data_IF_526677102142
#
_entry.id   IF_526677102142
#
_cell.length_a   1.000
_cell.length_b   1.000
_cell.length_c   1.000
_cell.angle_alpha   90.00
_cell.angle_beta   90.00
_cell.angle_gamma   90.00
#
_symmetry.space_group_name_H-M   'P 1'
#
loop_
_entity.id
_entity.type
_entity.pdbx_description
1 polymer ?
#
# COMPACT_ATOMS: atom_id res chain seq x y z
N UNK A 1 5.21 6.83 4.74
CA UNK A 1 4.87 5.81 4.30
C UNK A 1 3.89 5.32 5.14
N UNK A 2 2.73 4.35 4.83
CA UNK A 2 2.43 2.93 5.05
C UNK A 2 1.50 2.60 4.25
N UNK A 3 1.54 1.12 4.56
CA UNK A 3 0.47 0.36 3.64
C UNK A 3 -1.18 0.23 4.36
N UNK A 4 -1.40 0.03 5.75
CA UNK A 4 -2.41 -0.32 5.83
C UNK A 4 -3.15 -1.78 5.39
N UNK A 5 -2.06 -2.82 6.05
CA UNK A 5 -2.45 -4.05 5.42
C UNK A 5 -3.37 -5.02 6.44
N UNK A 6 -4.83 -4.26 6.42
CA UNK A 6 -6.06 -4.55 6.92
C UNK A 6 -6.21 -5.78 6.41
N UNK A 7 -5.92 -6.60 5.39
CA UNK A 7 -6.90 -8.10 5.04
C UNK A 7 -5.63 -8.41 4.45
N UNK A 8 -5.03 -9.72 4.00
CA UNK A 8 -3.98 -10.24 3.31
C UNK A 8 -4.60 -10.27 1.90
N UNK A 9 -6.07 -10.14 1.27
CA UNK A 9 -6.39 -9.76 0.12
C UNK A 9 -6.31 -8.13 -0.27
N UNK A 10 -5.54 -7.72 -0.89
CA UNK A 10 -4.97 -6.38 -1.37
C UNK A 10 -6.24 -5.34 -1.13
N UNK A 11 -7.48 -6.26 -2.55
CA UNK A 11 -8.27 -5.38 -2.81
C UNK A 11 -9.55 -5.37 -1.40
N UNK A 12 -9.98 -6.04 -0.60
CA UNK A 12 -10.62 -6.18 0.59
C UNK A 12 -9.63 -5.27 1.53
N UNK A 13 -8.63 -5.24 1.84
CA UNK A 13 -7.77 -4.00 2.28
C UNK A 13 -7.89 -2.72 2.00
N UNK A 14 -7.89 -2.49 1.00
CA UNK A 14 -8.59 -1.20 0.49
C UNK A 14 -9.56 -0.86 0.36
N UNK A 15 -10.60 -1.61 1.01
CA UNK A 15 -12.33 -1.23 0.56
C UNK A 15 -12.02 -1.04 2.90
N UNK A 16 -11.33 -1.43 3.53
CA UNK A 16 -11.14 -1.55 4.96
C UNK A 16 -11.03 -0.20 5.20
N UNK A 17 -10.09 0.49 4.02
CA UNK A 17 -9.48 1.88 4.50
C UNK A 17 -10.33 3.03 4.90
N UNK A 18 -10.16 4.06 5.80
CA UNK A 18 -10.70 5.08 6.02
C UNK A 18 -10.60 5.78 4.71
N UNK A 19 -11.62 6.99 4.57
CA UNK A 19 -11.41 7.67 3.12
C UNK A 19 -10.33 8.64 3.35
N UNK A 20 -10.15 9.27 4.08
CA UNK A 20 -8.75 9.97 4.04
C UNK A 20 -7.46 9.01 3.73
N UNK A 21 -7.36 7.65 4.76
CA UNK A 21 -6.65 6.65 3.76
C UNK A 21 -6.87 6.02 2.52
N UNK A 22 -8.01 6.33 1.84
CA UNK A 22 -7.70 5.87 0.42
C UNK A 22 -7.19 6.95 -0.32
N UNK A 23 -7.49 8.24 -0.34
CA UNK A 23 -7.08 9.21 -0.59
C UNK A 23 -5.24 9.58 -1.07
N UNK A 24 -4.96 9.53 -0.07
CA UNK A 24 -3.61 9.68 0.47
C UNK A 24 -2.85 8.50 0.05
N UNK A 25 -2.93 7.21 0.36
CA UNK A 25 -2.44 6.16 0.45
C UNK A 25 -1.90 5.53 -1.46
N UNK A 26 -3.37 5.90 -2.37
CA UNK A 26 -2.95 5.67 -3.45
C UNK A 26 -1.83 6.22 -3.97
N UNK A 27 -1.51 7.85 -3.93
CA UNK A 27 -0.25 8.24 -3.89
C UNK A 27 1.04 7.96 -3.30
N UNK A 28 1.03 7.67 -2.41
CA UNK A 28 1.88 6.89 -1.40
C UNK A 28 2.28 5.61 -1.69
N UNK A 29 1.54 4.85 -2.66
CA UNK A 29 1.26 3.30 -2.85
C UNK A 29 2.55 3.34 -4.68
N UNK A 30 1.61 4.74 -4.97
CA UNK A 30 2.12 5.32 -6.20
C UNK A 30 3.83 5.24 -6.38
N UNK A 31 4.20 6.03 -5.44
CA UNK A 31 5.16 6.47 -5.01
C UNK A 31 6.31 5.33 -4.59
N UNK A 32 5.88 4.31 -4.20
CA UNK A 32 6.69 3.22 -3.84
C UNK A 32 6.74 2.52 -4.96
N UNK A 33 6.17 2.06 -5.55
CA UNK A 33 6.45 1.31 -6.80
C UNK A 33 7.15 2.27 -7.77
N UNK A 34 6.97 3.11 -8.01
CA UNK A 34 7.90 4.33 -8.82
C UNK A 34 9.24 3.70 -8.32
N UNK A 35 9.65 4.08 -6.90
CA UNK A 35 10.80 3.79 -6.63
C UNK A 35 11.57 2.61 -7.00
N UNK A 36 10.78 1.74 -6.74
CA UNK A 36 10.93 0.32 -7.24
C UNK A 36 11.41 0.06 -8.41
N UNK A 37 11.03 1.05 -9.42
CA UNK A 37 11.65 0.86 -10.69
C UNK A 37 12.61 1.66 -10.81
N UNK A 38 12.50 2.65 -10.30
CA UNK A 38 14.07 3.62 -10.16
C UNK A 38 15.49 2.80 -9.99
N UNK A 39 14.99 1.83 -8.25
CA UNK A 39 15.82 1.21 -8.28
C UNK A 39 16.61 0.19 -8.86
N UNK A 40 15.76 -0.24 -9.65
CA UNK A 40 16.32 -1.61 -10.26
C UNK A 40 16.33 -1.06 -11.69
N UNK A 41 16.07 0.22 -12.05
CA UNK A 41 17.30 1.28 -13.43
C UNK A 41 17.82 1.47 -13.30
N UNK A 42 18.48 2.18 -11.80
CA UNK A 42 19.20 2.56 -11.55
C UNK A 42 20.72 1.67 -11.39
N UNK A 43 19.97 0.21 -10.82
CA UNK A 43 21.06 -1.14 -10.62
C UNK A 43 21.48 -1.48 -12.23
N UNK A 44 20.80 -1.23 -13.21
CA UNK A 44 20.87 -2.20 -14.10
C UNK A 44 21.60 -1.55 -15.11
N UNK A 45 21.60 0.34 -14.78
CA UNK A 45 21.97 1.30 -15.66
C UNK A 45 20.91 1.56 -17.26
N UNK A 46 19.97 1.55 -16.82
CA UNK A 46 18.55 1.66 -17.62
C UNK A 46 18.10 3.03 -17.03
N UNK A 47 17.48 3.31 -18.41
CA UNK A 47 16.31 4.77 -18.45
C UNK A 47 15.46 4.63 -17.34
N UNK A 48 14.75 5.35 -17.03
CA UNK A 48 13.01 5.49 -16.39
C UNK A 48 12.34 6.93 -16.62
N UNK A 49 12.56 7.05 -17.34
CA UNK A 49 12.25 8.78 -17.72
C UNK A 49 10.35 8.20 -17.61
N UNK A 50 10.60 6.65 -18.38
CA UNK A 50 8.98 6.38 -18.52
C UNK A 50 8.31 6.68 -17.28
N UNK A 51 8.69 6.66 -15.87
CA UNK A 51 8.20 6.19 -14.88
C UNK A 51 7.83 7.69 -13.92
N UNK A 52 6.15 7.82 -13.74
CA UNK A 52 5.74 9.23 -13.47
C UNK A 52 6.47 10.09 -12.56
N UNK A 53 6.26 9.36 -11.49
CA UNK A 53 6.93 9.77 -10.07
C UNK A 53 8.39 9.72 -10.01
N UNK A 54 9.23 10.03 -9.11
CA UNK A 54 10.58 10.44 -8.83
C UNK A 54 10.70 9.84 -7.72
N UNK A 55 12.00 9.35 -7.41
CA UNK A 55 12.29 8.43 -6.25
C UNK A 55 11.96 8.93 -5.15
N UNK A 56 10.96 8.37 -4.15
CA UNK A 56 10.64 9.23 -2.79
C UNK A 56 10.87 7.87 -1.67
N UNK A 57 11.32 8.43 -0.15
CA UNK A 57 11.14 7.90 0.75
C UNK A 57 11.92 6.39 0.57
N UNK A 58 12.95 6.30 0.08
CA UNK A 58 13.65 5.45 -0.37
C UNK A 58 14.48 4.52 0.44
N UNK A 59 14.36 4.93 1.54
CA UNK A 59 15.33 3.65 2.73
C UNK A 59 13.70 3.69 3.70
N UNK A 60 12.51 4.14 3.57
CA UNK A 60 11.60 3.71 4.15
C UNK A 60 11.51 2.11 4.50
N UNK A 61 11.03 1.77 5.29
CA UNK A 61 10.73 0.02 5.43
C UNK A 61 9.76 -0.75 4.57
N UNK A 62 8.40 0.15 3.93
CA UNK A 62 7.55 -0.39 3.53
C UNK A 62 7.89 -0.22 2.19
N UNK A 63 9.22 1.08 1.48
CA UNK A 63 9.41 1.04 0.04
C UNK A 63 10.27 -0.08 0.16
N UNK A 64 11.23 -0.33 1.10
CA UNK A 64 12.21 -1.26 0.80
C UNK A 64 11.32 -2.89 0.75
N UNK A 65 10.27 -3.07 1.34
CA UNK A 65 9.58 -4.24 1.36
C UNK A 65 8.97 -3.91 -0.03
N UNK A 66 8.42 -3.42 -0.36
CA UNK A 66 8.11 -3.21 -2.36
C UNK A 66 8.82 -3.88 -3.17
N UNK A 67 10.22 -3.48 -2.95
CA UNK A 67 11.14 -3.68 -3.93
C UNK A 67 11.46 -5.11 -3.93
N UNK A 68 11.59 -5.57 -2.64
CA UNK A 68 12.30 -7.04 -2.37
C UNK A 68 11.75 -8.30 -3.31
N UNK A 69 11.41 -8.23 -3.93
CA UNK A 69 10.30 -9.33 -4.73
C UNK A 69 9.33 -8.62 -5.36
N UNK A 70 8.89 -9.90 -6.66
CA UNK A 70 7.44 -9.75 -7.32
C UNK A 70 6.23 -9.73 -6.54
N UNK A 71 6.39 -10.70 -5.59
CA UNK A 71 5.55 -10.49 -5.17
C UNK A 71 4.78 -9.78 -3.67
N UNK A 72 5.72 -9.15 -3.37
CA UNK A 72 5.74 -7.17 -2.82
C UNK A 72 5.28 -6.88 -3.77
N UNK A 73 5.87 -6.58 -4.71
CA UNK A 73 5.32 -5.64 -5.44
C UNK A 73 3.93 -5.56 -6.04
N UNK A 74 3.53 -6.82 -6.53
CA UNK A 74 2.63 -6.74 -7.06
C UNK A 74 1.55 -6.71 -6.24
N UNK A 75 1.41 -7.46 -5.12
CA UNK A 75 0.66 -6.97 -3.89
C UNK A 75 0.32 -5.81 -3.54
N UNK A 76 1.25 -4.90 -3.74
CA UNK A 76 1.21 -3.32 -3.49
C UNK A 76 0.45 -2.79 -4.74
N UNK A 77 0.86 -3.17 -6.04
CA UNK A 77 0.20 -3.17 -7.30
C UNK A 77 -1.03 -3.00 -7.27
N UNK A 78 -1.91 -4.19 -7.03
CA UNK A 78 -3.16 -4.44 -6.96
C UNK A 78 -3.83 -4.00 -5.57
N UNK A 79 -3.07 -3.45 -4.66
CA UNK A 79 -4.12 -2.62 -3.53
C UNK A 79 -3.85 -0.92 -3.89
N UNK A 80 -3.39 -0.47 -4.54
CA UNK A 80 -3.27 0.81 -5.61
C UNK A 80 -4.63 0.83 -6.10
N UNK A 81 -4.57 -0.55 -7.50
CA UNK A 81 -5.98 -0.38 -7.86
C UNK A 81 -7.42 -0.66 -7.43
N UNK A 82 -7.34 -1.24 -6.58
CA UNK A 82 -8.28 -1.36 -5.52
C UNK A 82 -8.27 -0.22 -4.66
N UNK A 83 -7.79 0.63 -3.96
CA UNK A 83 -7.62 1.90 -3.59
C UNK A 83 -8.02 3.13 -4.14
N UNK A 84 -7.77 3.43 -6.38
CA UNK A 84 -8.07 3.51 -6.75
C UNK A 84 -9.41 3.30 -7.11
N UNK A 85 -9.95 2.20 -7.24
CA UNK A 85 -11.42 1.66 -7.39
C UNK A 85 -12.62 2.27 -6.26
N UNK A 86 -11.58 2.33 -4.72
CA UNK A 86 -12.78 2.63 -3.91
C UNK A 86 -13.19 4.09 -3.61
N UNK A 87 -11.74 5.15 -4.09
CA UNK A 87 -11.59 6.65 -4.49
C UNK A 87 -12.97 6.55 -5.70
N UNK A 88 -12.80 6.05 -6.76
CA UNK A 88 -13.77 6.30 -7.62
C UNK A 88 -15.12 6.15 -7.19
N UNK A 89 -15.49 5.15 -6.70
CA UNK A 89 -16.78 4.56 -6.34
C UNK A 89 -17.11 5.46 -5.06
N UNK A 90 -16.20 6.17 -3.78
CA UNK A 90 -17.08 7.03 -3.09
C UNK A 90 -16.84 8.30 -3.42
N UNK A 91 -16.28 8.92 -4.50
CA UNK A 91 -16.02 10.38 -4.96
C UNK A 91 -16.82 10.63 -6.28
N UNK A 92 -16.65 10.02 -7.43
CA UNK A 92 -17.44 9.42 -8.37
C UNK A 92 -16.35 10.55 -9.47
N UNK A 93 -15.19 10.18 -9.40
CA UNK A 93 -13.89 10.72 -10.20
C UNK A 93 -12.57 9.73 -10.07
N UNK A 94 -11.43 9.59 -10.80
CA UNK A 94 -10.46 8.94 -10.98
C UNK A 94 -9.78 9.65 -10.02
N UNK A 95 -8.75 9.33 -9.59
CA UNK A 95 -7.42 9.53 -8.95
C UNK A 95 -6.00 10.18 -9.45
N UNK A 96 -6.01 11.48 -9.77
CA UNK A 96 -4.87 11.78 -10.78
C UNK A 96 -3.31 10.80 -11.09
N UNK A 97 -3.37 10.36 -9.89
CA UNK A 97 -2.01 8.75 -9.55
C UNK A 97 -2.57 7.54 -10.23
N UNK A 98 -4.06 7.30 -10.53
CA UNK A 98 -3.93 6.30 -11.21
C UNK A 98 -3.98 6.15 -12.97
N UNK A 99 -4.40 7.96 -13.16
CA UNK A 99 -4.27 7.81 -14.53
C UNK A 99 -2.92 7.96 -14.77
N UNK A 100 -2.27 8.66 -14.26
CA UNK A 100 -0.67 8.68 -14.27
C UNK A 100 0.04 7.31 -14.41
N UNK A 101 -0.16 6.46 -13.73
CA UNK A 101 0.87 5.33 -13.10
C UNK A 101 0.23 4.06 -13.29
N UNK A 102 -1.05 4.03 -13.48
CA UNK A 102 -1.48 2.10 -13.85
C UNK A 102 -1.19 1.48 -14.75
N UNK A 103 -1.17 2.07 -16.00
CA UNK A 103 -0.50 1.04 -17.19
C UNK A 103 1.40 1.15 -16.66
N UNK A 104 2.15 1.98 -16.20
CA UNK A 104 3.09 1.79 -16.26
C UNK A 104 3.85 1.43 -15.14
N UNK A 105 3.27 0.97 -14.33
CA UNK A 105 3.25 0.12 -13.09
C UNK A 105 2.68 -1.08 -13.20
N UNK A 106 1.56 -1.49 -14.12
CA UNK A 106 1.44 -2.93 -14.18
C UNK A 106 2.72 -3.73 -14.51
N UNK A 107 4.02 -3.30 -15.46
CA UNK A 107 5.17 -3.82 -15.59
C UNK A 107 6.28 -3.91 -14.42
N UNK A 108 6.41 -5.19 -14.04
CA UNK A 108 7.31 -4.97 -13.09
C UNK A 108 8.76 -3.98 -13.54
N UNK A 109 9.40 -3.86 -12.35
CA UNK A 109 10.74 -3.18 -12.06
C UNK A 109 11.56 -4.68 -12.98
N UNK A 110 12.71 -4.07 -13.93
CA UNK A 110 13.76 -4.43 -14.59
C UNK A 110 14.48 -5.31 -13.43
N UNK A 111 14.08 -6.82 -13.73
CA UNK A 111 15.19 -7.93 -13.10
C UNK A 111 14.73 -8.19 -11.31
N UNK A 112 13.37 -7.52 -11.33
CA UNK A 112 13.05 -7.54 -9.44
C UNK A 112 13.34 -9.18 -9.62
N UNK A 113 13.49 -9.42 -8.35
CA UNK A 113 13.58 -11.07 -8.16
C UNK A 113 12.57 -11.64 -7.92
N UNK A 114 12.04 -12.90 -8.61
CA UNK A 114 11.23 -14.08 -7.24
C UNK A 114 11.18 -13.99 -6.06
N UNK A 115 10.86 -14.40 -5.08
CA UNK A 115 10.37 -14.42 -3.57
C UNK A 115 9.17 -14.56 -2.96
N UNK A 116 9.20 -15.26 -1.96
CA UNK A 116 8.15 -15.36 -1.20
C UNK A 116 7.42 -14.56 -0.94
N UNK A 117 6.51 -14.41 -0.69
CA UNK A 117 5.55 -12.86 -0.27
C UNK A 117 5.49 -13.17 1.55
N UNK A 118 5.97 -12.03 1.97
CA UNK A 118 6.07 -11.66 3.26
C UNK A 118 5.06 -10.86 3.66
N UNK A 119 4.52 -10.80 5.08
CA UNK A 119 3.70 -9.57 5.59
C UNK A 119 4.37 -8.31 5.56
N UNK A 120 3.63 -7.10 5.33
CA UNK A 120 4.50 -5.80 4.86
C UNK A 120 4.66 -5.23 6.91
N UNK A 121 5.93 -4.57 6.46
CA UNK A 121 6.59 -3.82 8.27
C UNK A 121 5.68 -3.33 8.85
N UNK A 122 5.22 -3.22 9.84
CA UNK A 122 4.76 -2.50 11.22
C UNK A 122 5.11 -1.62 11.33
N UNK A 123 4.70 -0.45 10.47
CA UNK A 123 4.63 1.06 10.57
C UNK A 123 3.54 1.71 11.67
N UNK A 124 4.32 1.55 13.11
CA UNK A 124 3.05 2.00 14.09
C UNK A 124 4.00 1.98 15.48
N UNK A 125 3.64 2.93 16.56
CA UNK A 125 3.70 2.98 17.67
C UNK A 125 3.56 1.42 18.49
N UNK A 126 4.94 0.62 19.00
CA UNK A 126 5.03 -0.32 19.43
C UNK A 126 3.97 -1.35 20.44
N UNK A 127 3.08 -0.03 21.11
CA UNK A 127 1.96 -0.65 21.50
C UNK A 127 0.86 -1.27 20.75
N UNK A 128 0.70 -1.51 19.35
CA UNK A 128 0.15 -1.75 18.23
C UNK A 128 0.33 -2.60 17.80
N UNK A 129 1.92 -2.88 17.73
CA UNK A 129 2.44 -4.47 16.99
C UNK A 129 2.03 -5.68 17.61
N UNK A 130 2.22 -6.58 16.57
CA UNK A 130 1.77 -8.07 17.12
C UNK A 130 2.17 -8.71 15.64
N UNK A 131 2.34 -10.43 16.43
CA UNK A 131 3.03 -10.94 15.45
C UNK A 131 2.68 -11.14 14.04
N UNK A 132 1.60 -11.05 13.77
CA UNK A 132 0.37 -10.65 13.28
C UNK A 132 0.21 -8.95 12.44
N UNK A 133 1.06 -9.11 10.92
CA UNK A 133 0.73 -7.96 10.45
C UNK A 133 -0.61 -6.94 10.36
N UNK A 134 -1.55 -7.97 9.87
CA UNK A 134 -2.71 -7.64 10.08
C UNK A 134 -3.67 -7.52 11.49
N UNK A 135 -3.03 -8.29 11.96
CA UNK A 135 -3.74 -7.94 13.79
C UNK A 135 -3.29 -6.48 14.19
N UNK A 136 -1.91 -6.05 13.77
CA UNK A 136 -1.00 -5.01 14.34
C UNK A 136 -1.46 -3.79 13.55
N UNK A 137 -2.32 -4.03 12.33
CA UNK A 137 -2.94 -2.97 11.45
C UNK A 137 -4.47 -2.51 12.36
N UNK A 138 -5.06 -3.58 12.38
CA UNK A 138 -6.43 -3.21 13.16
C UNK A 138 -6.36 -2.65 14.63
N UNK A 139 -5.08 -3.29 14.96
CA UNK A 139 -5.26 -2.31 16.34
C UNK A 139 -4.74 -0.59 16.34
N UNK A 140 -3.73 -0.37 15.54
CA UNK A 140 -3.85 0.67 15.28
C UNK A 140 -4.90 1.43 14.89
N UNK A 141 -5.52 1.21 13.59
CA UNK A 141 -6.76 1.62 13.03
C UNK A 141 -7.90 1.76 14.31
N UNK A 142 -8.22 0.70 14.86
CA UNK A 142 -8.71 1.21 16.13
C UNK A 142 -8.40 2.01 17.22
N UNK A 143 -7.23 1.72 17.92
CA UNK A 143 -6.45 2.63 19.13
C UNK A 143 -6.65 3.67 18.54
N UNK A 144 -5.99 4.43 17.46
CA UNK A 144 -5.62 5.97 16.85
C UNK A 144 -6.42 6.42 15.65
N UNK A 145 -5.99 5.48 14.59
CA UNK A 145 -6.43 5.98 13.43
C UNK A 145 -8.49 6.47 13.18
N UNK A 146 -8.94 5.78 13.73
CA UNK A 146 -10.18 5.86 13.62
C UNK A 146 -10.49 7.70 13.97
N UNK A 147 -9.95 8.02 15.39
CA UNK A 147 -10.06 9.47 15.58
C UNK A 147 -9.69 10.67 14.30
N UNK A 148 -8.88 10.40 13.75
CA UNK A 148 -8.69 11.15 12.49
C UNK A 148 -9.34 11.56 11.53
N UNK A 149 -10.58 10.51 11.54
CA UNK A 149 -11.18 10.38 10.57
C UNK A 149 -13.19 10.24 10.78
N UNK A 150 -12.95 10.43 12.45
CA UNK A 150 -14.60 10.37 12.31
C UNK A 150 -15.30 9.58 12.26
N UNK A 151 -14.94 8.16 12.23
CA UNK A 151 -15.29 7.23 11.93
C UNK A 151 -16.06 6.47 13.45
N UNK A 152 -17.07 6.53 13.45
CA UNK A 152 -17.52 5.14 14.70
C UNK A 152 -16.87 3.68 14.93
N UNK A 153 -16.15 3.63 16.11
CA UNK A 153 -15.29 2.77 16.36
C UNK A 153 -15.87 1.16 16.42
N UNK A 154 -17.00 1.25 17.23
CA UNK A 154 -17.93 0.02 16.46
C UNK A 154 -18.07 -0.81 15.32
N UNK A 155 -18.35 0.21 14.38
CA UNK A 155 -17.95 -0.06 12.67
C UNK A 155 -17.42 -0.74 12.11
N UNK A 156 -15.75 0.09 12.75
CA UNK A 156 -14.59 -0.95 12.73
C UNK A 156 -14.38 -1.99 13.18
N UNK A 157 -14.96 -2.77 14.41
CA UNK A 157 -14.83 -3.93 15.07
C UNK A 157 -15.76 -4.84 14.31
N UNK A 158 -16.90 -4.03 13.72
CA UNK A 158 -17.71 -4.95 12.87
C UNK A 158 -16.82 -5.38 11.44
N UNK A 159 -16.46 -4.36 11.02
CA UNK A 159 -15.72 -5.16 10.04
C UNK A 159 -14.24 -5.58 10.09
N UNK A 160 -14.07 -5.45 11.18
CA UNK A 160 -12.53 -6.51 11.20
C UNK A 160 -12.84 -7.64 10.79
N UNK A 161 -11.86 -8.34 9.99
CA UNK A 161 -11.98 -9.80 10.14
C UNK A 161 -11.77 -11.00 11.74
N UNK A 162 -13.09 -11.98 11.31
CA UNK A 162 -13.23 -13.25 12.16
C UNK A 162 -12.03 -13.72 12.55
N UNK A 163 -11.07 -14.54 11.94
CA UNK A 163 -10.28 -14.85 11.77
C UNK A 163 -9.22 -14.68 12.52
N UNK A 164 -8.43 -15.39 12.88
CA UNK A 164 -7.07 -15.32 13.31
C UNK A 164 -6.00 -15.60 12.67
N UNK A 165 -5.01 -14.62 12.05
CA UNK A 165 -3.91 -14.41 11.61
C UNK A 165 -2.81 -14.51 11.72
#
# INVERSE_FOLDING_TARGET
>A
MNIFFLDTCPYKAAKLQYNKHVVKMILESAQMLCTAHHHYAEKHEINADYIPYKKAHYNHPSTIWCRQNKNHYRWLYNHMIGLGQEYTDRYNKEHLSITKCKSKLSLYPHDIPEGAFEQPPQCMPDEYKDECSVQAYWNYYIGEKHIVVNLNKEKLYEQRPKETY
#
